data_IF_111814226586
#
_entry.id   IF_111814226586
#
_cell.length_a   1.000
_cell.length_b   1.000
_cell.length_c   1.000
_cell.angle_alpha   90.00
_cell.angle_beta   90.00
_cell.angle_gamma   90.00
#
_symmetry.space_group_name_H-M   'P 1'
#
loop_
_entity.id
_entity.type
_entity.pdbx_description
1 polymer ?
#
# COMPACT_ATOMS: atom_id res chain seq x y z
N UNK A 1 4.77 13.62 24.43
CA UNK A 1 4.31 14.52 23.43
C UNK A 1 5.24 14.81 22.33
N UNK A 2 5.51 14.48 21.26
CA UNK A 2 6.36 14.54 19.96
C UNK A 2 5.92 14.90 18.61
N UNK A 3 6.19 15.63 18.49
CA UNK A 3 5.52 15.96 16.85
C UNK A 3 6.07 14.89 15.79
N UNK A 4 5.45 14.37 15.16
CA UNK A 4 5.68 13.96 13.79
C UNK A 4 6.07 15.16 13.25
N UNK A 5 6.98 14.91 12.26
CA UNK A 5 7.23 16.30 10.80
C UNK A 5 6.32 15.26 9.91
N UNK A 6 5.53 15.94 9.19
CA UNK A 6 4.63 15.78 7.90
C UNK A 6 5.63 14.86 6.94
N UNK A 7 6.78 15.02 7.39
CA UNK A 7 7.53 14.23 5.67
C UNK A 7 7.61 12.85 5.73
N UNK A 8 8.08 12.26 6.95
CA UNK A 8 8.40 10.94 7.38
C UNK A 8 7.21 9.54 6.86
N UNK A 9 6.19 10.23 6.92
CA UNK A 9 4.58 9.63 6.87
C UNK A 9 4.35 9.47 5.34
N UNK A 10 4.62 10.77 4.75
CA UNK A 10 4.51 10.72 3.05
C UNK A 10 4.73 10.09 2.12
N UNK A 11 6.28 10.28 2.43
CA UNK A 11 7.60 9.36 1.42
C UNK A 11 7.74 7.76 1.50
N UNK A 12 7.06 6.97 2.50
CA UNK A 12 6.67 5.82 2.26
C UNK A 12 5.14 5.56 1.52
N UNK A 13 3.71 6.27 1.80
CA UNK A 13 2.80 5.82 1.64
C UNK A 13 2.53 6.25 -0.24
N UNK A 14 3.74 6.73 -0.53
CA UNK A 14 3.43 6.83 -1.48
C UNK A 14 3.88 5.46 -2.51
N UNK A 15 4.78 5.11 -2.09
CA UNK A 15 5.59 4.02 -2.58
C UNK A 15 4.65 2.18 -2.65
N UNK A 16 3.47 2.23 -1.66
CA UNK A 16 2.88 0.90 -1.57
C UNK A 16 1.58 1.67 -2.15
N UNK A 17 1.22 2.61 -2.37
CA UNK A 17 -0.16 2.46 -2.98
C UNK A 17 -0.28 3.36 -4.78
N UNK A 18 1.35 3.45 -5.49
CA UNK A 18 1.63 3.53 -6.27
C UNK A 18 2.65 2.73 -6.67
N UNK A 19 2.84 1.45 -7.23
CA UNK A 19 3.99 1.07 -8.82
C UNK A 19 3.60 -0.05 -9.41
N UNK A 20 3.97 0.03 -10.61
CA UNK A 20 5.09 -0.67 -11.06
C UNK A 20 6.48 0.01 -11.22
N UNK A 21 7.35 -0.21 -10.96
CA UNK A 21 8.96 0.25 -10.79
C UNK A 21 9.40 1.76 -11.91
N UNK A 22 10.40 2.35 -11.07
CA UNK A 22 11.75 2.60 -11.76
C UNK A 22 12.45 3.08 -10.87
N UNK A 23 13.41 2.78 -10.81
CA UNK A 23 14.53 3.30 -10.21
C UNK A 23 15.52 4.53 -10.99
N UNK A 24 15.31 5.68 -10.18
CA UNK A 24 16.02 6.51 -10.63
C UNK A 24 17.06 7.44 -9.79
N UNK A 25 18.32 6.97 -9.60
CA UNK A 25 19.23 7.26 -8.78
C UNK A 25 19.10 9.27 -9.20
N UNK A 26 18.94 9.95 -7.94
CA UNK A 26 19.65 11.77 -7.95
C UNK A 26 20.74 11.45 -6.85
N UNK A 27 22.00 12.38 -8.20
CA UNK A 27 22.85 12.49 -7.55
C UNK A 27 23.10 14.04 -6.81
N UNK A 28 23.29 14.09 -5.62
CA UNK A 28 24.21 16.02 -5.61
C UNK A 28 22.81 17.46 -5.63
N UNK A 29 22.49 17.24 -4.16
CA UNK A 29 23.12 18.62 -3.65
C UNK A 29 22.44 18.97 -2.53
N UNK A 30 24.03 19.06 -1.81
CA UNK A 30 23.86 19.79 0.01
C UNK A 30 23.70 20.91 -0.16
N UNK A 31 22.72 21.52 0.42
CA UNK A 31 22.39 22.74 1.22
C UNK A 31 22.45 22.93 2.93
N UNK A 32 23.81 23.65 3.17
CA UNK A 32 24.30 23.89 4.33
C UNK A 32 23.10 25.02 4.66
N UNK A 33 22.37 24.60 5.93
CA UNK A 33 22.09 25.22 7.05
C UNK A 33 22.78 25.70 8.11
N UNK A 34 23.62 26.77 8.45
CA UNK A 34 23.97 26.98 9.54
C UNK A 34 23.12 27.58 10.52
N UNK A 35 23.76 27.18 11.97
CA UNK A 35 22.41 27.33 12.80
C UNK A 35 22.70 27.08 14.43
N UNK A 36 23.98 27.30 14.84
CA UNK A 36 24.31 26.81 15.88
C UNK A 36 23.79 27.50 17.63
N UNK A 37 23.08 26.54 18.19
CA UNK A 37 22.94 27.50 19.59
C UNK A 37 23.38 25.91 20.53
N UNK A 38 24.42 25.86 21.19
CA UNK A 38 25.01 25.94 22.91
C UNK A 38 24.81 24.32 23.21
N UNK A 39 25.49 23.39 23.56
CA UNK A 39 25.94 22.79 24.37
C UNK A 39 25.16 23.33 26.20
N UNK A 40 24.94 22.19 26.75
CA UNK A 40 24.66 22.43 28.46
C UNK A 40 25.22 20.74 28.81
N UNK A 41 26.41 20.78 29.35
CA UNK A 41 26.52 19.50 30.13
C UNK A 41 26.00 18.34 30.58
N UNK A 42 26.99 17.45 30.53
CA UNK A 42 26.91 16.12 31.31
C UNK A 42 27.24 16.44 32.41
N UNK A 43 26.20 15.40 33.33
CA UNK A 43 26.36 15.45 34.48
C UNK A 43 26.13 13.81 35.39
N UNK A 44 27.39 13.91 36.04
CA UNK A 44 27.33 12.27 36.27
C UNK A 44 26.71 11.89 37.82
N UNK A 45 26.63 10.78 38.15
CA UNK A 45 26.45 10.47 39.69
C UNK A 45 26.31 8.96 39.23
N UNK A 46 27.05 7.91 39.45
CA UNK A 46 27.21 7.37 40.42
C UNK A 46 26.63 5.83 41.05
N UNK A 47 27.80 4.85 41.24
CA UNK A 47 27.33 3.63 41.42
C UNK A 47 26.58 3.16 43.08
N UNK A 48 26.61 1.97 43.61
CA UNK A 48 27.64 1.80 44.25
C UNK A 48 27.78 -0.47 44.00
N UNK A 49 28.45 -0.49 44.33
CA UNK A 49 29.06 -2.23 44.11
C UNK A 49 28.72 -2.88 44.67
N UNK A 50 28.80 -4.33 44.53
CA UNK A 50 29.32 -5.54 45.25
C UNK A 50 29.34 -6.61 44.02
N UNK A 51 30.66 -7.13 44.40
CA UNK A 51 31.33 -8.00 43.75
C UNK A 51 31.06 -9.76 44.28
N UNK A 52 30.87 -10.78 42.73
CA UNK A 52 32.35 -11.66 43.11
C UNK A 52 32.77 -12.09 41.68
N UNK A 53 34.33 -12.14 41.46
CA UNK A 53 35.19 -13.51 41.44
C UNK A 53 34.12 -13.96 40.27
N UNK A 54 35.10 -15.15 39.30
CA UNK A 54 36.48 -15.06 38.39
C UNK A 54 36.60 -16.12 37.40
N UNK A 55 37.42 -15.56 36.84
CA UNK A 55 38.72 -16.63 35.89
C UNK A 55 37.47 -17.88 34.74
N UNK A 56 38.26 -17.80 33.29
CA UNK A 56 38.96 -18.45 33.08
C UNK A 56 38.03 -20.10 32.12
N UNK A 57 38.42 -20.42 30.78
CA UNK A 57 39.67 -21.08 30.35
C UNK A 57 38.31 -22.23 29.85
N UNK A 58 38.38 -22.49 28.53
CA UNK A 58 38.14 -23.40 27.51
C UNK A 58 38.37 -24.67 28.22
N UNK A 59 37.29 -25.82 27.81
CA UNK A 59 38.04 -27.25 27.68
C UNK A 59 37.22 -27.72 26.67
N UNK A 60 37.54 -28.33 25.35
CA UNK A 60 36.64 -30.09 24.69
C UNK A 60 37.10 -31.11 25.20
N UNK A 61 36.45 -31.89 25.59
CA UNK A 61 37.28 -33.50 26.01
C UNK A 61 36.83 -34.13 24.77
N UNK A 62 37.82 -34.79 24.24
CA UNK A 62 38.08 -36.00 23.28
C UNK A 62 37.72 -37.75 24.47
N UNK A 63 38.11 -38.89 24.19
CA UNK A 63 38.83 -39.21 23.26
C UNK A 63 38.16 -40.40 22.33
N UNK A 64 38.84 -40.65 21.23
CA UNK A 64 40.27 -41.11 20.76
C UNK A 64 39.93 -42.63 19.81
N UNK A 65 41.35 -42.98 19.25
CA UNK A 65 41.94 -44.12 18.77
C UNK A 65 42.75 -44.13 17.83
N UNK A 66 43.99 -44.88 18.10
CA UNK A 66 45.07 -44.69 16.99
C UNK A 66 45.45 -45.81 16.41
N UNK A 67 46.38 -45.26 15.40
CA UNK A 67 47.66 -46.31 15.40
C UNK A 67 48.09 -45.72 13.89
N UNK A 68 49.38 -45.00 14.08
CA UNK A 68 51.29 -45.55 13.60
C UNK A 68 51.22 -45.03 11.97
N UNK A 69 52.45 -44.55 11.93
CA UNK A 69 53.54 -44.58 11.30
C UNK A 69 53.62 -44.61 9.64
N UNK A 70 54.95 -43.57 9.14
CA UNK A 70 55.74 -43.51 9.12
C UNK A 70 56.62 -41.76 8.55
N UNK A 71 57.50 -41.42 9.04
CA UNK A 71 58.16 -40.55 8.50
C UNK A 71 59.18 -40.99 7.18
N UNK A 72 59.24 -39.61 6.11
CA UNK A 72 60.45 -39.34 5.57
C UNK A 72 60.14 -37.81 5.29
N UNK A 73 61.70 -37.22 5.20
CA UNK A 73 61.99 -36.00 4.78
C UNK A 73 62.50 -35.54 3.47
N UNK A 74 62.39 -34.79 2.97
CA UNK A 74 63.43 -34.10 2.08
C UNK A 74 63.10 -32.76 1.19
N UNK A 75 63.47 -31.26 1.78
CA UNK A 75 63.80 -30.37 0.83
C UNK A 75 62.95 -29.93 0.33
N UNK A 76 62.75 -28.61 0.37
CA UNK A 76 61.91 -27.41 -0.60
C UNK A 76 63.28 -26.78 -1.68
N UNK A 77 62.56 -26.01 -2.79
CA UNK A 77 62.11 -24.84 -2.24
C UNK A 77 61.21 -24.02 -4.13
N UNK A 78 60.64 -23.02 -3.88
CA UNK A 78 60.06 -21.81 -3.47
C UNK A 78 58.73 -21.28 -4.09
N UNK A 79 58.66 -20.40 -3.06
CA UNK A 79 56.75 -20.17 -3.09
C UNK A 79 56.38 -19.59 -4.67
N UNK A 80 55.42 -19.53 -5.02
CA UNK A 80 54.42 -19.06 -5.48
C UNK A 80 52.92 -19.16 -5.75
N UNK A 81 52.01 -19.33 -4.91
CA UNK A 81 50.58 -19.46 -5.29
C UNK A 81 49.65 -18.78 -4.80
N UNK A 82 48.80 -17.83 -4.03
CA UNK A 82 47.75 -17.27 -2.83
C UNK A 82 46.87 -18.22 -2.93
N UNK A 83 47.06 -18.00 -1.51
CA UNK A 83 45.38 -18.25 -1.06
C UNK A 83 44.07 -18.39 -1.73
N UNK A 84 42.72 -19.20 -1.89
CA UNK A 84 41.89 -18.90 -2.49
C UNK A 84 41.50 -17.87 -1.59
N UNK A 85 40.91 -16.80 -2.18
CA UNK A 85 39.68 -15.55 -1.61
C UNK A 85 38.62 -16.28 -1.58
N UNK A 86 37.36 -15.94 -0.83
CA UNK A 86 36.04 -16.08 -0.44
C UNK A 86 35.60 -15.49 -1.70
N UNK A 87 34.67 -16.44 -2.28
CA UNK A 87 33.66 -16.32 -3.36
C UNK A 87 33.18 -15.04 -3.57
N UNK A 88 33.87 -14.32 -4.20
CA UNK A 88 33.19 -12.76 -4.85
C UNK A 88 31.82 -13.68 -5.76
N UNK A 89 30.72 -12.60 -5.67
CA UNK A 89 29.45 -13.29 -6.66
C UNK A 89 30.25 -12.25 -8.14
N UNK A 90 30.78 -13.19 -9.03
CA UNK A 90 30.33 -12.66 -10.23
C UNK A 90 29.31 -12.12 -10.94
N UNK A 91 29.37 -10.60 -10.81
CA UNK A 91 28.18 -10.34 -11.87
C UNK A 91 28.61 -10.98 -13.33
N UNK A 92 28.10 -11.87 -14.03
CA UNK A 92 27.72 -12.08 -15.40
C UNK A 92 26.81 -10.49 -16.17
N UNK A 93 27.77 -10.03 -16.58
CA UNK A 93 27.50 -8.82 -17.93
C UNK A 93 26.66 -9.60 -18.78
N UNK A 94 25.46 -9.84 -18.46
CA UNK A 94 24.34 -10.16 -19.58
C UNK A 94 24.59 -8.99 -20.32
N UNK A 95 25.25 -9.20 -21.97
CA UNK A 95 25.04 -8.56 -22.87
C UNK A 95 23.83 -9.09 -23.87
N UNK A 96 22.65 -7.94 -23.46
CA UNK A 96 21.59 -7.99 -24.06
C UNK A 96 21.64 -7.92 -25.16
N UNK A 97 21.85 -9.12 -26.21
CA UNK A 97 20.96 -9.03 -27.37
C UNK A 97 19.94 -7.96 -27.52
N UNK A 98 19.77 -7.06 -28.60
CA UNK A 98 18.87 -6.25 -28.88
C UNK A 98 18.04 -6.85 -29.41
N UNK A 99 16.63 -7.67 -28.45
CA UNK A 99 15.61 -8.26 -28.88
C UNK A 99 14.07 -6.85 -29.24
N UNK A 100 14.26 -6.18 -30.28
CA UNK A 100 13.52 -5.02 -29.99
C UNK A 100 12.03 -5.56 -29.58
N UNK A 101 11.87 -5.58 -27.94
CA UNK A 101 10.66 -5.57 -27.60
C UNK A 101 9.95 -3.81 -27.64
N UNK A 102 8.96 -4.03 -28.85
CA UNK A 102 8.04 -2.42 -29.19
C UNK A 102 7.73 -2.81 -27.47
N UNK A 103 7.94 -1.61 -26.70
CA UNK A 103 6.97 -1.05 -25.42
C UNK A 103 5.94 -0.73 -26.20
N UNK A 104 4.63 -1.16 -26.21
CA UNK A 104 3.32 -0.83 -26.63
C UNK A 104 3.47 0.59 -26.03
N UNK A 105 3.28 1.90 -26.70
CA UNK A 105 2.87 3.29 -26.36
C UNK A 105 2.03 3.53 -25.59
N UNK A 106 1.79 3.61 -24.16
CA UNK A 106 0.96 4.22 -23.36
C UNK A 106 0.66 5.42 -23.83
N UNK A 107 -0.44 5.86 -24.47
CA UNK A 107 -0.24 7.94 -24.75
C UNK A 107 0.00 8.20 -23.45
N UNK A 108 1.11 8.41 -22.92
CA UNK A 108 1.21 9.17 -21.53
C UNK A 108 1.15 10.80 -22.35
N UNK A 109 0.41 11.63 -21.46
CA UNK A 109 0.26 12.70 -22.02
C UNK A 109 1.57 13.55 -21.58
N UNK A 110 2.13 13.83 -22.55
CA UNK A 110 3.28 14.94 -22.68
C UNK A 110 3.01 16.12 -21.74
N UNK A 111 2.46 16.07 -20.78
CA UNK A 111 2.75 17.32 -20.18
C UNK A 111 2.83 17.53 -18.51
N UNK A 112 4.09 16.50 -18.20
CA UNK A 112 4.27 16.30 -16.79
C UNK A 112 5.71 17.79 -16.23
N UNK A 113 5.26 18.98 -16.44
CA UNK A 113 6.13 20.04 -15.84
C UNK A 113 5.67 21.24 -15.73
N UNK A 114 4.38 21.80 -16.18
CA UNK A 114 3.72 23.24 -15.79
C UNK A 114 3.05 23.33 -15.06
N UNK A 115 2.88 22.20 -13.67
CA UNK A 115 1.67 22.58 -12.31
C UNK A 115 2.42 23.09 -11.24
N UNK A 116 4.12 23.27 -11.51
CA UNK A 116 4.65 23.52 -10.01
C UNK A 116 5.49 25.09 -10.41
N UNK A 117 4.11 25.80 -10.87
CA UNK A 117 4.87 27.23 -10.34
C UNK A 117 4.56 27.84 -9.18
N UNK A 118 5.24 28.51 -8.25
CA UNK A 118 4.37 29.16 -6.92
C UNK A 118 3.69 30.08 -7.22
N UNK A 119 2.48 29.96 -6.81
CA UNK A 119 1.44 31.10 -6.91
C UNK A 119 -0.27 30.48 -7.29
N UNK A 120 -0.23 29.30 -8.13
CA UNK A 120 -1.74 28.00 -8.56
C UNK A 120 -2.18 27.45 -7.89
N UNK A 121 -1.48 27.58 -6.23
CA UNK A 121 -2.22 26.63 -5.28
C UNK A 121 -3.34 27.18 -4.64
N UNK A 122 -4.02 27.77 -5.31
CA UNK A 122 -5.36 28.64 -4.70
C UNK A 122 -6.82 27.82 -5.80
N UNK A 123 -6.11 27.27 -7.20
CA UNK A 123 -7.05 27.36 -7.93
C UNK A 123 -7.30 25.80 -8.24
N UNK A 124 -6.57 24.73 -7.96
CA UNK A 124 -6.89 23.27 -8.29
C UNK A 124 -7.05 22.54 -7.20
N UNK A 125 -7.19 22.90 -5.75
CA UNK A 125 -8.22 22.75 -4.94
C UNK A 125 -9.16 22.55 -4.59
N UNK A 126 -10.38 24.12 -5.69
CA UNK A 126 -11.34 24.18 -5.39
C UNK A 126 -12.40 23.48 -6.37
N UNK A 127 -11.76 22.57 -7.04
CA UNK A 127 -12.04 21.89 -8.66
C UNK A 127 -12.86 20.41 -8.29
N UNK A 128 -12.85 19.64 -6.73
CA UNK A 128 -13.37 18.35 -6.95
C UNK A 128 -14.48 18.91 -6.68
N UNK A 129 -15.60 18.77 -7.72
CA UNK A 129 -16.68 18.53 -7.56
C UNK A 129 -17.52 17.38 -6.64
N UNK A 130 -18.88 17.95 -6.05
CA UNK A 130 -18.99 16.86 -4.80
C UNK A 130 -19.57 15.85 -5.04
N UNK A 131 -19.45 15.25 -6.13
CA UNK A 131 -19.49 14.12 -6.74
C UNK A 131 -19.38 12.55 -6.30
N UNK A 132 -20.23 11.93 -6.89
CA UNK A 132 -20.02 10.09 -6.67
C UNK A 132 -18.47 10.14 -6.72
N UNK A 133 -17.58 10.67 -7.62
CA UNK A 133 -16.04 9.73 -7.77
C UNK A 133 -15.29 10.74 -6.48
N UNK A 134 -15.86 11.84 -5.65
CA UNK A 134 -15.15 12.50 -5.24
C UNK A 134 -15.41 11.41 -3.90
N UNK A 135 -16.58 10.92 -3.45
CA UNK A 135 -17.29 10.47 -2.65
C UNK A 135 -16.40 8.88 -2.44
N UNK A 136 -16.01 8.22 -3.37
CA UNK A 136 -15.36 7.02 -3.18
C UNK A 136 -13.79 7.58 -3.29
N UNK A 137 -12.77 8.69 -3.37
CA UNK A 137 -11.77 8.91 -3.27
C UNK A 137 -11.46 9.26 -1.99
N UNK A 138 -12.43 9.51 -1.06
CA UNK A 138 -12.24 9.56 0.43
C UNK A 138 -12.41 8.65 1.31
N UNK A 139 -13.58 7.99 0.48
CA UNK A 139 -13.63 6.69 1.54
C UNK A 139 -12.33 5.49 1.27
N UNK A 140 -12.07 5.61 -0.09
CA UNK A 140 -10.63 4.80 -0.07
C UNK A 140 -9.03 5.04 0.22
N UNK A 141 -9.11 6.78 0.62
CA UNK A 141 -7.98 6.99 1.32
C UNK A 141 -7.95 6.87 2.50
N UNK A 142 -9.64 7.20 3.28
CA UNK A 142 -9.35 7.28 4.57
C UNK A 142 -9.51 5.51 5.30
N UNK A 143 -9.83 4.46 4.23
CA UNK A 143 -9.39 3.12 4.56
C UNK A 143 -8.31 2.51 4.35
N UNK A 144 -7.87 3.02 3.19
CA UNK A 144 -5.83 2.78 2.92
C UNK A 144 -5.22 3.45 4.06
N UNK A 145 -5.85 4.50 4.85
CA UNK A 145 -4.52 5.20 6.11
C UNK A 145 -4.81 4.42 6.79
N UNK A 146 -5.95 3.94 7.29
CA UNK A 146 -6.64 3.11 8.64
C UNK A 146 -5.87 1.65 8.27
N UNK A 147 -6.32 1.22 6.91
CA UNK A 147 -5.28 -0.14 6.80
C UNK A 147 -3.86 0.04 6.74
N UNK A 148 -3.19 0.44 6.00
CA UNK A 148 -1.49 0.81 6.00
C UNK A 148 -0.77 0.97 7.43
N UNK A 149 -1.46 1.98 8.40
CA UNK A 149 -1.10 2.08 9.56
C UNK A 149 -1.20 0.63 10.14
N UNK A 150 -2.49 0.13 10.37
CA UNK A 150 -2.56 -0.76 11.35
C UNK A 150 -1.68 -2.11 10.71
N UNK A 151 -1.68 -2.37 9.49
CA UNK A 151 -0.56 -3.15 9.04
C UNK A 151 0.76 -3.00 9.35
N UNK A 152 1.20 -1.57 9.21
CA UNK A 152 2.56 -1.34 9.77
C UNK A 152 2.89 -1.66 11.84
N UNK A 153 1.68 -1.24 12.20
CA UNK A 153 1.82 -2.00 13.93
C UNK A 153 1.98 -3.14 14.04
N UNK A 154 1.16 -3.70 13.62
CA UNK A 154 0.97 -5.19 13.24
C UNK A 154 2.42 -5.82 12.98
N UNK A 155 3.52 -5.53 12.40
CA UNK A 155 4.31 -5.87 11.28
C UNK A 155 5.67 -4.89 12.80
N UNK A 156 5.33 -4.53 13.94
CA UNK A 156 6.23 -3.82 14.66
C UNK A 156 7.39 -2.79 13.94
N UNK A 157 6.38 -2.22 12.67
CA UNK A 157 7.32 -1.62 11.76
C UNK A 157 7.18 0.23 12.25
N UNK A 158 6.56 0.17 13.42
CA UNK A 158 6.19 1.59 13.81
C UNK A 158 6.45 1.26 16.00
N UNK A 159 6.62 2.02 16.03
CA UNK A 159 7.01 1.90 17.91
C UNK A 159 6.14 2.48 18.98
N UNK A 160 5.14 2.89 17.88
CA UNK A 160 4.07 3.82 18.83
C UNK A 160 2.77 2.66 18.95
N UNK A 161 2.73 2.16 18.05
CA UNK A 161 1.60 0.87 18.50
C UNK A 161 2.06 -0.66 17.95
N UNK A 162 1.07 -1.34 18.28
CA UNK A 162 1.34 -3.09 18.21
C UNK A 162 0.28 -3.14 17.71
N UNK A 163 0.14 -5.10 18.16
CA UNK A 163 -0.80 -5.55 18.10
C UNK A 163 -1.56 -5.23 19.28
N UNK A 164 -3.34 -5.81 18.70
CA UNK A 164 -4.47 -5.58 19.87
C UNK A 164 -4.16 -6.63 21.21
N UNK A 165 -4.20 -6.29 21.89
CA UNK A 165 -3.99 -6.48 23.51
C UNK A 165 -4.96 -6.58 23.89
N UNK A 166 -6.57 -6.19 23.78
CA UNK A 166 -7.76 -6.86 23.79
C UNK A 166 -7.73 -8.20 23.36
N UNK A 167 -7.45 -9.03 22.73
CA UNK A 167 -7.69 -10.30 22.41
C UNK A 167 -5.78 -10.93 22.78
N UNK A 168 -6.02 -11.27 23.65
CA UNK A 168 -5.07 -12.27 24.28
C UNK A 168 -5.76 -13.32 25.75
N UNK A 169 -4.89 -14.55 25.40
CA UNK A 169 -5.63 -15.22 26.36
C UNK A 169 -6.54 -16.72 25.06
N UNK A 170 -6.91 -16.91 26.84
CA UNK A 170 -7.75 -18.47 26.17
C UNK A 170 -9.36 -17.90 25.76
N UNK A 171 -10.35 -18.12 24.67
CA UNK A 171 -11.34 -17.95 24.07
C UNK A 171 -12.23 -18.76 24.51
N UNK A 172 -13.38 -18.74 25.05
CA UNK A 172 -14.65 -19.57 25.42
C UNK A 172 -14.19 -21.33 25.51
N UNK A 173 -14.03 -22.19 26.51
CA UNK A 173 -13.55 -23.56 27.07
C UNK A 173 -14.55 -24.40 25.68
N UNK A 174 -15.75 -24.07 25.21
CA UNK A 174 -16.42 -24.37 24.11
C UNK A 174 -15.65 -25.14 22.63
N UNK A 175 -15.30 -23.74 22.42
CA UNK A 175 -14.88 -23.27 21.26
C UNK A 175 -13.51 -24.46 21.11
N UNK A 176 -12.69 -25.10 21.99
CA UNK A 176 -11.23 -25.44 21.71
C UNK A 176 -10.60 -24.44 20.81
N UNK A 177 -10.16 -23.38 20.90
CA UNK A 177 -8.95 -22.52 20.25
C UNK A 177 -8.47 -21.33 21.59
N UNK A 178 -7.41 -20.97 21.34
CA UNK A 178 -6.88 -19.71 21.92
C UNK A 178 -6.19 -19.08 21.02
N UNK A 179 -6.71 -17.33 21.56
CA UNK A 179 -6.04 -16.21 20.88
C UNK A 179 -4.76 -16.63 21.09
N UNK A 180 -4.08 -16.00 20.17
CA UNK A 180 -2.66 -16.05 19.88
C UNK A 180 -1.69 -15.48 18.91
N UNK A 181 -0.69 -15.20 18.33
CA UNK A 181 -0.65 -14.38 17.33
C UNK A 181 -0.24 -12.73 17.62
N UNK A 182 -0.30 -12.15 16.80
CA UNK A 182 -0.43 -11.30 16.47
C UNK A 182 -1.83 -10.34 16.18
N UNK A 183 -2.77 -10.22 16.52
CA UNK A 183 -4.00 -9.35 16.34
C UNK A 183 -4.05 -8.48 15.75
N UNK A 184 -4.23 -7.83 14.56
CA UNK A 184 -4.74 -6.24 14.29
C UNK A 184 -5.31 -5.78 14.99
N UNK A 185 -4.80 -4.32 15.29
CA UNK A 185 -5.65 -3.33 16.12
C UNK A 185 -6.12 -2.30 15.79
N UNK A 186 -7.35 -2.70 14.52
CA UNK A 186 -8.06 -2.10 13.07
C UNK A 186 -8.81 -0.49 14.05
N UNK A 187 -8.76 -0.42 15.57
CA UNK A 187 -9.64 0.39 16.26
C UNK A 187 -8.30 1.60 16.26
N UNK A 188 -6.90 1.52 16.34
CA UNK A 188 -6.41 2.37 16.14
C UNK A 188 -6.00 2.74 14.81
N UNK A 189 -5.81 2.27 14.24
CA UNK A 189 -5.61 2.98 12.63
C UNK A 189 -6.77 3.23 11.96
N UNK A 190 -8.00 3.30 12.49
CA UNK A 190 -9.31 3.63 12.40
C UNK A 190 -8.89 5.47 13.14
N UNK A 191 -8.62 5.02 14.39
CA UNK A 191 -8.46 6.71 14.71
C UNK A 191 -7.54 7.47 14.64
N UNK A 192 -6.43 6.68 13.94
CA UNK A 192 -5.00 7.30 13.27
C UNK A 192 -5.75 7.91 12.33
N UNK A 193 -6.59 7.27 11.34
CA UNK A 193 -7.01 7.70 9.86
C UNK A 193 -8.17 9.13 10.43
N UNK A 194 -9.05 9.00 11.47
CA UNK A 194 -10.00 10.28 11.85
C UNK A 194 -9.31 11.09 12.11
N UNK A 195 -7.93 11.28 13.16
CA UNK A 195 -7.39 12.51 13.35
C UNK A 195 -6.51 12.76 11.94
N UNK A 196 -6.17 11.90 11.20
CA UNK A 196 -5.03 12.11 10.34
C UNK A 196 -5.62 12.91 8.72
N UNK A 197 -7.14 11.91 8.63
CA UNK A 197 -7.67 12.36 7.05
C UNK A 197 -8.41 13.66 7.51
N UNK A 198 -9.36 13.20 8.41
CA UNK A 198 -10.42 14.67 8.80
C UNK A 198 -9.76 15.93 9.04
N UNK A 199 -8.55 16.03 9.59
CA UNK A 199 -8.15 17.18 10.35
C UNK A 199 -7.98 18.34 8.67
N UNK A 200 -7.90 18.04 7.57
CA UNK A 200 -8.68 18.77 6.58
C UNK A 200 -9.49 19.25 6.03
N UNK A 201 -10.58 19.20 7.05
CA UNK A 201 -12.02 19.15 6.63
C UNK A 201 -13.03 20.47 7.73
N UNK A 202 -11.63 21.89 7.58
CA UNK A 202 -11.94 22.44 8.47
C UNK A 202 -13.57 23.36 7.97
N UNK A 203 -13.93 23.60 7.10
CA UNK A 203 -15.02 24.10 6.48
C UNK A 203 -16.14 24.07 6.78
N UNK A 204 -16.78 24.43 7.16
CA UNK A 204 -18.20 24.74 8.13
C UNK A 204 -19.36 24.63 6.70
N UNK A 205 -19.14 23.89 6.05
CA UNK A 205 -19.87 23.71 4.53
C UNK A 205 -20.92 22.43 4.40
N UNK A 206 -21.67 21.99 3.38
CA UNK A 206 -22.18 20.92 3.59
C UNK A 206 -21.21 19.90 2.63
N UNK A 207 -19.91 20.30 1.55
CA UNK A 207 -19.11 19.52 1.74
C UNK A 207 -18.42 18.79 2.32
N UNK A 208 -18.34 19.28 3.50
CA UNK A 208 -17.16 18.61 4.64
C UNK A 208 -18.17 17.59 5.65
N UNK A 209 -19.29 17.54 5.75
CA UNK A 209 -20.71 16.90 6.03
C UNK A 209 -20.00 15.62 5.20
N UNK A 210 -20.18 15.94 4.22
CA UNK A 210 -20.22 14.97 2.81
C UNK A 210 -18.43 13.86 3.11
N UNK A 211 -17.54 14.64 2.89
CA UNK A 211 -16.26 14.07 3.11
C UNK A 211 -16.40 13.30 4.71
N UNK A 212 -16.57 13.68 5.46
CA UNK A 212 -16.98 13.32 6.76
C UNK A 212 -17.58 11.65 6.87
N UNK A 213 -18.47 11.83 6.49
CA UNK A 213 -19.38 10.90 6.13
C UNK A 213 -18.60 9.29 5.26
N UNK A 214 -17.78 9.53 4.12
CA UNK A 214 -17.34 8.87 3.18
C UNK A 214 -16.08 8.44 3.65
N UNK A 215 -15.93 9.54 4.70
CA UNK A 215 -14.44 8.77 4.96
C UNK A 215 -14.73 7.72 6.52
N UNK A 216 -15.67 8.09 7.03
CA UNK A 216 -16.23 6.78 7.85
C UNK A 216 -16.74 5.68 7.46
N UNK A 217 -17.02 5.90 6.38
CA UNK A 217 -18.13 5.14 5.50
C UNK A 217 -16.77 4.06 5.03
N UNK A 218 -16.01 4.44 4.47
CA UNK A 218 -14.54 3.53 4.51
C UNK A 218 -13.83 3.00 5.39
N UNK A 219 -14.03 3.82 6.66
CA UNK A 219 -12.84 3.17 8.22
C UNK A 219 -14.26 2.18 8.41
N UNK A 220 -15.05 2.09 8.43
CA UNK A 220 -16.26 1.07 8.99
C UNK A 220 -16.50 0.05 8.31
N UNK A 221 -16.26 0.35 6.83
CA UNK A 221 -16.21 -1.00 5.81
C UNK A 221 -14.56 -1.54 6.11
N UNK A 222 -13.70 -1.19 6.28
CA UNK A 222 -12.15 -1.72 6.83
C UNK A 222 -12.70 -2.56 8.28
N UNK A 223 -13.57 -2.18 9.07
CA UNK A 223 -13.66 -2.58 10.50
C UNK A 223 -14.28 -3.35 10.17
N UNK A 224 -15.75 -4.06 9.25
CA UNK A 224 -16.67 -4.63 9.26
C UNK A 224 -15.97 -5.95 8.19
N UNK A 225 -14.95 -6.18 7.71
CA UNK A 225 -14.05 -7.07 7.01
C UNK A 225 -12.69 -7.55 7.60
N UNK A 226 -12.39 -7.52 8.99
CA UNK A 226 -11.91 -8.07 9.43
C UNK A 226 -11.85 -9.41 9.56
N UNK A 227 -10.75 -10.24 9.58
CA UNK A 227 -11.08 -12.11 9.92
C UNK A 227 -10.03 -12.29 10.49
N UNK A 228 -10.99 -13.34 11.25
CA UNK A 228 -10.36 -14.46 12.43
C UNK A 228 -9.86 -15.37 11.98
N UNK A 229 -8.21 -15.52 11.52
CA UNK A 229 -7.07 -16.61 10.89
C UNK A 229 -6.59 -17.07 12.49
N UNK A 230 -6.37 -18.61 11.47
CA UNK A 230 -6.48 -19.68 12.44
C UNK A 230 -5.00 -20.78 11.94
N UNK A 231 -3.99 -20.96 13.00
CA UNK A 231 -3.71 -22.39 12.90
C UNK A 231 -3.24 -22.75 13.35
N UNK A 232 -3.57 -24.22 13.04
CA UNK A 232 -3.60 -25.46 13.27
C UNK A 232 -2.22 -26.22 14.16
N UNK A 233 -2.43 -26.59 15.31
CA UNK A 233 -1.39 -27.04 15.94
C UNK A 233 -1.06 -28.86 16.47
N UNK A 234 -2.27 -29.51 15.69
CA UNK A 234 -2.17 -30.72 16.35
C UNK A 234 -1.33 -31.69 15.27
N UNK A 235 -1.05 -32.87 15.65
CA UNK A 235 -0.27 -34.02 15.14
C UNK A 235 -0.48 -34.44 13.72
N UNK A 236 0.35 -34.32 13.19
CA UNK A 236 0.39 -34.38 11.76
C UNK A 236 -0.74 -33.17 10.54
N UNK A 237 -0.88 -31.97 11.71
CA UNK A 237 -1.31 -30.69 10.92
C UNK A 237 -2.99 -31.03 11.37
N UNK A 238 -3.55 -31.99 11.97
CA UNK A 238 -4.90 -31.75 13.08
C UNK A 238 -5.14 -30.46 13.73
N UNK A 239 -6.12 -30.01 13.40
CA UNK A 239 -7.03 -29.13 13.93
C UNK A 239 -7.42 -29.11 15.48
N UNK A 240 -6.89 -30.15 16.30
CA UNK A 240 -7.70 -30.33 17.73
C UNK A 240 -7.24 -29.25 18.68
N UNK A 241 -5.83 -28.52 18.56
CA UNK A 241 -6.06 -27.53 19.36
C UNK A 241 -5.45 -26.23 17.91
N UNK A 242 -5.99 -25.77 18.16
CA UNK A 242 -5.69 -24.12 17.24
C UNK A 242 -5.11 -22.73 17.77
N UNK A 243 -4.64 -21.73 16.88
CA UNK A 243 -4.59 -20.25 17.52
C UNK A 243 -5.05 -20.11 16.71
N UNK A 244 -5.63 -18.31 16.96
CA UNK A 244 -6.18 -17.41 16.05
C UNK A 244 -5.91 -16.33 16.47
N UNK A 245 -6.04 -15.28 15.62
CA UNK A 245 -5.64 -13.88 15.11
C UNK A 245 -6.94 -12.91 14.72
N UNK A 246 -7.07 -11.95 15.06
CA UNK A 246 -7.43 -11.27 13.71
C UNK A 246 -6.65 -10.43 12.99
N UNK A 247 -7.02 -10.73 11.92
CA UNK A 247 -6.19 -10.14 10.48
C UNK A 247 -7.03 -8.91 9.61
N UNK A 248 -6.56 -8.37 8.71
CA UNK A 248 -6.77 -7.33 7.90
C UNK A 248 -7.22 -7.76 6.53
N UNK A 249 -8.28 -7.58 6.07
CA UNK A 249 -8.67 -8.10 5.20
C UNK A 249 -7.57 -7.49 3.94
N UNK A 250 -7.53 -8.08 2.47
CA UNK A 250 -6.46 -7.48 1.36
C UNK A 250 -7.11 -6.34 1.03
N UNK A 251 -6.75 -5.75 0.67
CA UNK A 251 -6.61 -3.70 0.71
C UNK A 251 -7.65 -3.48 -0.66
N UNK A 252 -7.34 -4.91 -1.53
CA UNK A 252 -8.34 -5.04 -2.75
C UNK A 252 -9.80 -5.44 -2.91
N UNK A 253 -9.78 -6.64 -1.41
CA UNK A 253 -11.42 -6.86 -1.11
C UNK A 253 -12.00 -5.36 -1.12
N UNK A 254 -11.44 -4.56 -0.27
CA UNK A 254 -11.48 -3.39 0.34
C UNK A 254 -12.16 -2.74 -0.95
N UNK A 255 -11.69 -2.39 -1.80
CA UNK A 255 -11.38 -1.59 -2.88
C UNK A 255 -12.77 -2.11 -3.68
N UNK A 256 -12.95 -3.29 -3.99
CA UNK A 256 -13.93 -3.88 -4.84
C UNK A 256 -15.13 -3.03 -4.30
N UNK A 257 -15.61 -3.75 -2.52
CA UNK A 257 -16.33 -3.23 -1.79
C UNK A 257 -16.84 -1.91 -1.70
N UNK A 258 -15.62 -1.06 -1.67
CA UNK A 258 -16.49 0.68 -2.05
C UNK A 258 -16.49 0.73 -3.69
N UNK A 259 -15.96 -0.04 -4.71
CA UNK A 259 -16.58 -0.30 -5.87
C UNK A 259 -18.02 -0.15 -6.36
N UNK A 260 -18.37 -1.15 -5.16
CA UNK A 260 -20.25 -1.95 -5.40
C UNK A 260 -20.95 -0.60 -4.64
N UNK A 261 -20.02 0.16 -3.56
CA UNK A 261 -21.47 1.29 -2.70
C UNK A 261 -20.98 2.78 -3.28
N UNK A 262 -20.03 2.79 -4.45
CA UNK A 262 -19.86 4.02 -5.24
C UNK A 262 -20.74 3.53 -6.66
N UNK A 263 -21.19 2.12 -6.99
CA UNK A 263 -22.41 2.52 -8.08
C UNK A 263 -23.63 2.60 -7.24
N UNK A 264 -24.01 2.13 -6.62
CA UNK A 264 -25.40 2.17 -5.54
C UNK A 264 -25.39 3.77 -5.04
N UNK A 265 -24.39 4.39 -4.84
CA UNK A 265 -24.31 6.03 -4.09
C UNK A 265 -24.92 6.48 -4.25
N UNK A 266 -25.80 7.38 -3.08
CA UNK A 266 -26.94 8.05 -2.89
C UNK A 266 -26.65 9.69 -2.89
N UNK A 267 -27.28 10.38 -4.10
CA UNK A 267 -27.48 11.86 -3.72
C UNK A 267 -28.42 12.21 -2.39
N UNK A 268 -27.47 13.21 -1.49
CA UNK A 268 -27.96 13.94 -0.66
C UNK A 268 -27.95 15.17 -0.84
N UNK A 269 -28.89 16.25 0.09
CA UNK A 269 -28.73 17.43 0.68
C UNK A 269 -28.68 17.80 2.02
N UNK A 270 -27.77 18.84 2.74
CA UNK A 270 -27.52 19.60 3.48
C UNK A 270 -29.13 20.03 3.69
N UNK A 271 -29.33 19.58 5.13
CA UNK A 271 -30.61 20.01 5.90
C UNK A 271 -29.55 21.32 7.04
N UNK A 272 -30.59 22.44 6.83
CA UNK A 272 -29.86 23.74 7.46
C UNK A 272 -30.66 23.94 8.52
N UNK A 273 -30.37 24.18 9.64
CA UNK A 273 -30.14 24.42 11.28
C UNK A 273 -30.94 26.04 10.98
N UNK A 274 -31.77 26.61 11.75
CA UNK A 274 -32.37 27.85 11.42
C UNK A 274 -31.89 29.13 12.30
N UNK A 275 -31.31 28.49 13.18
CA UNK A 275 -30.36 29.43 13.98
C UNK A 275 -29.19 29.77 13.47
N UNK A 276 -28.47 29.22 12.85
CA UNK A 276 -27.01 29.30 12.11
C UNK A 276 -26.86 29.10 11.13
N UNK A 277 -27.63 28.86 10.06
CA UNK A 277 -27.24 28.72 9.08
C UNK A 277 -26.31 27.90 8.17
N UNK A 278 -26.00 27.53 9.28
CA UNK A 278 -24.96 26.17 8.80
C UNK A 278 -25.89 24.89 8.48
N UNK A 279 -25.28 24.02 7.84
CA UNK A 279 -25.88 22.65 7.17
C UNK A 279 -24.93 21.86 8.66
N UNK A 280 -26.38 21.06 8.79
CA UNK A 280 -26.29 20.53 10.39
C UNK A 280 -25.62 18.74 10.07
N UNK A 281 -26.74 18.40 8.78
CA UNK A 281 -26.82 16.89 8.64
C UNK A 281 -27.15 16.71 6.75
N UNK A 282 -26.97 15.40 6.93
CA UNK A 282 -27.07 15.04 5.01
C UNK A 282 -28.17 14.75 5.24
N UNK A 283 -29.39 14.60 4.27
CA UNK A 283 -30.55 13.94 4.00
C UNK A 283 -30.95 13.24 2.95
N UNK A 284 -31.23 12.37 2.39
CA UNK A 284 -31.59 11.72 1.30
C UNK A 284 -32.22 12.64 0.26
N UNK A 285 -31.67 13.22 -1.03
CA UNK A 285 -32.32 14.08 -1.87
C UNK A 285 -33.67 12.85 -2.61
N UNK A 286 -35.01 13.78 -2.61
CA UNK A 286 -36.06 13.13 -2.85
C UNK A 286 -36.98 11.76 -2.13
N UNK A 287 -36.11 11.73 -0.99
CA UNK A 287 -37.00 10.57 0.05
C UNK A 287 -38.43 11.37 0.11
N UNK A 288 -39.16 10.55 0.45
CA UNK A 288 -40.62 11.12 1.32
C UNK A 288 -40.07 11.18 2.65
N UNK A 289 -40.23 12.15 3.13
CA UNK A 289 -39.98 12.48 4.56
C UNK A 289 -38.18 12.62 4.73
N UNK A 290 -38.00 12.54 6.13
CA UNK A 290 -36.86 12.39 6.51
C UNK A 290 -36.11 10.94 6.69
N UNK A 291 -35.01 10.87 5.81
CA UNK A 291 -34.08 9.87 5.56
C UNK A 291 -32.58 10.21 5.80
N UNK A 292 -31.82 9.28 6.56
CA UNK A 292 -30.08 9.58 6.73
C UNK A 292 -29.60 8.66 5.75
N UNK A 293 -28.70 8.94 5.20
CA UNK A 293 -28.07 8.00 4.41
C UNK A 293 -27.45 6.85 5.12
N UNK A 294 -26.99 5.51 4.77
CA UNK A 294 -26.57 4.12 5.60
C UNK A 294 -25.17 4.53 5.64
N UNK A 295 -24.40 4.03 7.20
CA UNK A 295 -22.95 4.68 7.47
C UNK A 295 -22.22 4.21 6.60
N UNK A 296 -22.77 2.82 6.10
CA UNK A 296 -21.42 2.43 4.81
C UNK A 296 -22.27 2.89 3.83
N UNK A 297 -23.68 3.55 3.42
CA UNK A 297 -23.58 4.12 1.71
C UNK A 297 -22.43 5.05 2.20
N UNK A 298 -22.18 5.60 0.32
CA UNK A 298 -21.25 6.70 -0.59
C UNK A 298 -22.28 7.58 -0.76
N UNK A 299 -22.26 9.03 -0.45
CA UNK A 299 -22.74 9.87 -0.51
C UNK A 299 -22.29 10.99 -1.18
N UNK A 300 -22.86 12.06 -1.92
CA UNK A 300 -22.59 12.77 -2.98
C UNK A 300 -23.45 13.82 -3.05
N UNK A 301 -23.02 15.14 -3.25
CA UNK A 301 -24.20 16.90 -3.11
C UNK A 301 -24.15 17.02 -4.89
N UNK A 302 -23.49 16.69 -5.56
CA UNK A 302 -23.45 17.46 -6.89
C UNK A 302 -23.65 16.03 -7.90
N UNK A 303 -24.44 16.01 -9.22
CA UNK A 303 -24.27 15.09 -10.24
C UNK A 303 -22.76 14.99 -10.97
N UNK A 304 -22.43 14.21 -10.78
CA UNK A 304 -20.95 13.93 -11.93
C UNK A 304 -21.22 14.99 -13.32
N UNK A 305 -20.26 15.28 -13.64
CA UNK A 305 -19.86 16.03 -15.01
C UNK A 305 -20.18 14.98 -15.65
N UNK A 306 -19.73 15.62 -17.38
CA UNK A 306 -19.57 14.63 -18.37
C UNK A 306 -17.78 14.42 -18.10
N UNK A 307 -17.33 13.23 -18.48
CA UNK A 307 -16.14 13.08 -18.76
C UNK A 307 -15.62 12.95 -19.72
N UNK A 308 -16.43 12.84 -20.64
CA UNK A 308 -15.82 12.43 -22.34
C UNK A 308 -15.20 13.48 -23.18
N UNK A 309 -15.20 14.42 -22.67
CA UNK A 309 -13.91 15.73 -23.61
C UNK A 309 -13.44 16.33 -22.38
N UNK A 310 -12.48 16.95 -22.65
CA UNK A 310 -11.19 17.67 -22.05
C UNK A 310 -12.24 18.95 -21.39
N UNK A 311 -12.34 19.06 -19.72
CA UNK A 311 -12.83 20.32 -19.70
C UNK A 311 -12.12 20.95 -18.03
N UNK A 312 -11.40 21.46 -18.53
CA UNK A 312 -10.47 22.65 -17.41
C UNK A 312 -11.14 23.00 -16.28
N UNK A 313 -12.21 23.24 -16.75
CA UNK A 313 -13.25 23.90 -15.54
C UNK A 313 -13.90 22.34 -14.48
N UNK A 314 -14.14 21.48 -15.10
CA UNK A 314 -13.76 20.17 -13.59
C UNK A 314 -12.44 19.40 -13.49
N UNK A 315 -11.49 19.84 -14.34
CA UNK A 315 -10.11 19.08 -14.61
C UNK A 315 -10.23 17.52 -15.12
N UNK A 316 -11.37 17.48 -15.84
CA UNK A 316 -11.60 16.35 -16.73
C UNK A 316 -10.42 16.47 -18.05
N UNK A 317 -9.49 15.32 -18.00
CA UNK A 317 -8.59 15.45 -19.42
C UNK A 317 -9.34 14.89 -20.65
N UNK A 318 -11.14 14.65 -21.00
CA UNK A 318 -11.42 14.01 -21.86
C UNK A 318 -11.05 12.09 -21.74
N UNK A 319 -11.77 11.55 -22.69
CA UNK A 319 -11.49 10.00 -22.83
C UNK A 319 -10.50 9.66 -24.06
N UNK A 320 -10.34 10.56 -25.25
CA UNK A 320 -9.44 10.49 -25.77
C UNK A 320 -8.08 9.88 -25.71
N UNK A 321 -7.58 8.99 -26.51
CA UNK A 321 -6.21 8.13 -27.09
C UNK A 321 -6.58 7.08 -25.58
N UNK A 322 -7.94 6.55 -24.85
CA UNK A 322 -7.93 5.71 -23.77
C UNK A 322 -8.32 4.51 -24.47
N UNK A 323 -7.00 3.62 -23.88
CA UNK A 323 -7.64 2.37 -23.97
C UNK A 323 -8.64 1.39 -23.65
N UNK A 324 -9.65 0.83 -24.83
CA UNK A 324 -11.22 0.34 -24.47
C UNK A 324 -10.95 -0.99 -24.94
N UNK A 325 -11.88 -1.51 -24.11
CA UNK A 325 -12.22 -3.50 -24.62
C UNK A 325 -13.48 -3.25 -25.88
N UNK A 326 -12.85 -3.50 -26.71
CA UNK A 326 -13.74 -3.74 -28.72
C UNK A 326 -14.78 -4.78 -28.19
N UNK A 327 -14.66 -6.18 -27.56
CA UNK A 327 -15.62 -6.66 -27.20
C UNK A 327 -16.59 -6.65 -26.46
N UNK A 328 -16.44 -5.48 -25.46
CA UNK A 328 -17.31 -5.47 -24.45
C UNK A 328 -18.66 -4.61 -24.22
N UNK A 329 -19.47 -4.85 -23.53
CA UNK A 329 -20.89 -3.43 -24.01
C UNK A 329 -20.65 -2.72 -22.87
N UNK A 330 -20.07 -3.19 -21.77
CA UNK A 330 -19.78 -2.63 -20.34
C UNK A 330 -19.05 -1.03 -20.31
N UNK A 331 -19.01 -0.90 -18.87
CA UNK A 331 -18.55 0.90 -19.06
C UNK A 331 -16.93 0.74 -19.56
N UNK A 332 -16.51 -0.24 -19.73
CA UNK A 332 -14.92 -0.58 -20.18
C UNK A 332 -14.86 -0.73 -21.57
N UNK A 333 -15.91 -0.88 -22.07
CA UNK A 333 -15.94 -1.23 -23.57
C UNK A 333 -16.03 0.05 -24.85
N UNK A 334 -15.63 0.09 -25.98
CA UNK A 334 -15.32 0.90 -26.71
C UNK A 334 -16.38 1.80 -26.89
N UNK A 335 -17.36 1.05 -26.94
CA UNK A 335 -18.74 2.09 -27.40
C UNK A 335 -19.12 3.30 -26.01
N UNK A 336 -19.13 2.45 -25.09
CA UNK A 336 -18.94 3.67 -23.85
C UNK A 336 -17.94 4.66 -23.60
N UNK A 337 -16.70 4.02 -23.43
CA UNK A 337 -15.69 4.30 -22.87
C UNK A 337 -15.10 5.91 -23.93
N UNK A 338 -15.56 5.67 -25.63
CA UNK A 338 -15.20 6.53 -26.38
C UNK A 338 -16.38 7.69 -26.69
N UNK A 339 -17.09 7.23 -25.73
CA UNK A 339 -18.65 8.45 -26.09
C UNK A 339 -19.02 8.62 -27.74
N UNK A 340 -19.13 6.99 -28.24
CA UNK A 340 -19.72 7.62 -29.64
C UNK A 340 -18.66 8.10 -30.91
N UNK A 341 -17.36 8.37 -30.36
CA UNK A 341 -16.18 9.27 -31.44
C UNK A 341 -15.94 7.80 -32.48
N UNK A 342 -16.32 6.60 -31.85
CA UNK A 342 -15.51 5.48 -32.36
C UNK A 342 -13.56 5.20 -31.32
N UNK A 343 -13.22 4.23 -32.57
CA UNK A 343 -12.19 3.74 -31.86
C UNK A 343 -10.94 3.36 -32.82
N UNK A 344 -9.66 3.39 -32.60
CA UNK A 344 -8.43 3.29 -33.68
C UNK A 344 -7.74 1.58 -33.26
N UNK A 345 -7.96 0.64 -34.12
CA UNK A 345 -7.88 -0.54 -33.61
C UNK A 345 -6.00 -0.58 -34.25
N UNK A 346 -5.23 -1.40 -33.35
CA UNK A 346 -3.72 -1.33 -33.27
C UNK A 346 -3.36 -2.84 -33.28
N UNK A 347 -2.78 -3.57 -34.03
CA UNK A 347 -2.02 -4.65 -33.91
C UNK A 347 -0.95 -5.07 -33.88
N UNK A 348 -0.52 -5.22 -32.17
CA UNK A 348 1.01 -5.80 -31.64
C UNK A 348 0.97 -7.16 -31.92
N UNK A 349 2.64 -7.70 -31.43
CA UNK A 349 2.61 -8.92 -31.37
C UNK A 349 3.09 -8.77 -30.28
N UNK A 350 2.47 -9.29 -29.07
CA UNK A 350 2.97 -9.33 -27.83
C UNK A 350 3.85 -10.57 -27.98
N UNK A 351 4.90 -10.61 -27.18
CA UNK A 351 6.03 -11.75 -27.17
C UNK A 351 6.05 -11.96 -25.40
N UNK A 352 5.48 -13.41 -25.18
CA UNK A 352 5.13 -13.94 -23.84
C UNK A 352 6.16 -15.22 -23.75
N UNK A 353 6.63 -15.47 -22.17
CA UNK A 353 6.79 -16.73 -21.41
C UNK A 353 5.32 -17.76 -21.71
N UNK A 354 5.98 -19.12 -22.73
CA UNK A 354 4.95 -19.54 -22.72
C UNK A 354 5.02 -21.45 -22.73
N UNK A 355 4.53 -22.07 -23.02
CA UNK A 355 5.21 -23.66 -22.72
C UNK A 355 6.08 -24.06 -21.40
N UNK A 356 5.75 -23.42 -20.84
CA UNK A 356 6.55 -23.72 -19.32
C UNK A 356 6.53 -25.05 -18.57
N UNK A 357 7.38 -26.01 -18.42
CA UNK A 357 7.86 -27.11 -18.01
C UNK A 357 8.73 -26.78 -16.73
N UNK A 358 8.19 -27.42 -15.70
CA UNK A 358 8.85 -27.51 -14.58
C UNK A 358 9.81 -28.87 -14.28
N UNK A 359 11.00 -28.84 -14.41
CA UNK A 359 12.03 -29.99 -14.54
C UNK A 359 12.74 -29.84 -12.68
N UNK A 360 12.08 -31.13 -12.17
CA UNK A 360 12.40 -31.49 -10.88
C UNK A 360 13.58 -31.52 -10.52
N UNK A 361 14.25 -30.90 -9.14
CA UNK A 361 15.52 -30.00 -8.82
C UNK A 361 15.26 -28.28 -9.40
N UNK A 362 14.18 -27.87 -9.23
CA UNK A 362 13.51 -26.60 -8.91
C UNK A 362 14.20 -25.84 -10.59
N UNK A 363 14.11 -26.01 -11.42
CA UNK A 363 14.32 -25.52 -12.83
C UNK A 363 13.08 -24.90 -13.54
N UNK A 364 12.52 -24.09 -13.87
CA UNK A 364 11.42 -23.79 -14.82
C UNK A 364 11.80 -23.13 -16.05
N UNK A 365 11.76 -23.66 -17.12
CA UNK A 365 12.21 -24.03 -18.10
C UNK A 365 10.52 -23.36 -19.02
N UNK A 366 11.08 -22.26 -19.56
CA UNK A 366 9.59 -21.61 -20.47
C UNK A 366 10.02 -21.45 -22.37
N UNK A 367 9.62 -21.63 -23.16
CA UNK A 367 9.37 -20.94 -24.14
C UNK A 367 8.78 -19.63 -24.61
N UNK A 368 9.99 -19.01 -25.78
CA UNK A 368 9.01 -17.60 -26.09
C UNK A 368 7.83 -17.67 -27.39
N UNK A 369 7.11 -17.79 -27.27
CA UNK A 369 5.95 -17.60 -27.95
C UNK A 369 5.19 -16.03 -28.37
N UNK A 370 5.25 -15.36 -29.45
CA UNK A 370 4.67 -14.67 -29.84
C UNK A 370 2.83 -14.42 -30.50
N UNK A 371 2.16 -13.50 -29.94
CA UNK A 371 0.74 -13.53 -30.26
C UNK A 371 0.57 -12.77 -30.72
N UNK A 372 -0.39 -12.53 -31.82
CA UNK A 372 -0.53 -11.05 -32.13
C UNK A 372 -2.25 -10.82 -31.07
N UNK A 373 -1.87 -9.50 -30.68
CA UNK A 373 -2.73 -8.72 -29.83
C UNK A 373 -3.31 -7.82 -30.26
N UNK A 374 -5.36 -7.33 -30.79
CA UNK A 374 -5.48 -6.13 -30.91
C UNK A 374 -5.64 -5.38 -29.95
N UNK A 375 -5.60 -3.71 -29.59
CA UNK A 375 -5.13 -2.76 -29.36
C UNK A 375 -6.68 -1.90 -29.63
N UNK A 376 -7.22 -1.41 -28.48
CA UNK A 376 -8.59 -0.42 -29.29
C UNK A 376 -8.32 1.03 -28.49
N UNK A 377 -7.53 2.03 -29.45
CA UNK A 377 -7.97 3.12 -28.73
C UNK A 377 -9.00 4.25 -29.03
N UNK A 378 -9.09 5.34 -27.77
CA UNK A 378 -10.40 5.98 -28.27
C UNK A 378 -9.72 7.47 -29.51
N UNK A 379 -10.84 7.66 -30.06
CA UNK A 379 -10.38 8.83 -30.90
C UNK A 379 -10.57 9.92 -30.84
#
# INVERSE_FOLDING_TARGET
>A
MSNLSKEDVGERLCSDVCSPCHRASFTGHVARFTGGIQAADCAAAEEPDAASSAEGVVVCGGPGRQHHLQQDTWIGPPAKSPLPEPARCHHHHWRRRAVGHQRVPVPVPLRPLELFSPGGEDRLWTRVESSREAAFTYAITAAGVAHAVTAACSQGNLSQCGCDHDKQGYHNREEGWKWGGCSADVKYGVEFSRRFVDAREIKKNARRLMNLHNNEAGRKILQERTKLECKCHGVSGSCTTRTCWITLPKLREIGYLLKERYSEAVQVEPVRASRLRQPSFLRLKGARGYQKPRDTDLVYLERSPNYCEEDAATGSTGTRGRLCNGTSTLTGGCGVMCCGRGYNTHHYTRVRQCNCKFHWCCVVKCSTCSEKSEVFTCK
#
